data_IF_729917255474
#
_entry.id   IF_729917255474
#
_cell.length_a   1.000
_cell.length_b   1.000
_cell.length_c   1.000
_cell.angle_alpha   90.00
_cell.angle_beta   90.00
_cell.angle_gamma   90.00
#
_symmetry.space_group_name_H-M   'P 1'
#
loop_
_entity.id
_entity.type
_entity.pdbx_description
1 polymer ?
#
# COMPACT_ATOMS: atom_id res chain seq x y z
N UNK A 1 25.51 33.62 10.39
CA UNK A 1 26.71 32.91 10.39
C UNK A 1 26.43 32.63 8.70
N UNK A 2 27.50 32.78 8.19
CA UNK A 2 27.45 32.56 7.04
C UNK A 2 28.92 32.64 6.82
N UNK A 3 29.58 31.99 5.13
CA UNK A 3 30.87 32.61 4.52
C UNK A 3 30.93 34.06 4.00
N UNK A 4 31.76 34.47 4.48
CA UNK A 4 32.30 35.87 4.75
C UNK A 4 31.81 36.45 5.85
N UNK A 5 30.55 36.28 7.05
CA UNK A 5 30.38 36.82 7.98
C UNK A 5 31.87 36.75 8.90
N UNK A 6 31.45 38.07 9.79
CA UNK A 6 32.35 37.95 11.34
C UNK A 6 32.31 37.20 12.13
N UNK A 7 31.18 36.17 12.45
CA UNK A 7 31.06 34.69 13.11
C UNK A 7 31.24 34.07 11.79
N UNK A 8 32.18 33.11 12.20
CA UNK A 8 32.31 31.93 11.82
C UNK A 8 31.54 31.02 12.05
N UNK A 9 30.80 30.45 11.55
CA UNK A 9 29.95 28.94 11.56
C UNK A 9 31.10 28.08 12.90
N UNK A 10 30.66 27.42 13.37
CA UNK A 10 31.61 25.75 14.40
C UNK A 10 30.46 25.17 14.38
N UNK A 11 30.97 23.62 14.03
CA UNK A 11 30.34 22.33 14.04
C UNK A 11 30.22 22.08 15.64
N UNK A 12 29.29 22.32 16.47
CA UNK A 12 28.75 22.04 18.14
C UNK A 12 28.54 20.82 17.89
N UNK A 13 29.36 19.56 17.87
CA UNK A 13 28.93 18.06 17.46
C UNK A 13 28.10 17.77 19.37
N UNK A 14 26.59 17.16 19.10
CA UNK A 14 26.03 16.63 19.72
C UNK A 14 26.29 15.11 20.00
N UNK A 15 26.00 14.68 21.50
CA UNK A 15 25.80 12.74 21.31
C UNK A 15 25.46 12.60 22.43
N UNK A 16 25.37 11.06 22.43
CA UNK A 16 24.40 10.39 24.12
C UNK A 16 25.08 10.95 25.18
N UNK A 17 25.96 11.62 25.41
CA UNK A 17 26.88 11.94 26.66
C UNK A 17 26.34 13.86 26.69
N UNK A 18 25.51 14.36 25.69
CA UNK A 18 25.13 15.76 25.62
C UNK A 18 23.97 15.50 27.06
N UNK A 19 24.54 16.32 28.24
CA UNK A 19 23.63 16.35 29.53
C UNK A 19 21.79 16.81 28.86
N UNK A 20 21.79 18.14 28.33
CA UNK A 20 20.28 18.84 28.00
C UNK A 20 19.76 17.79 26.81
N UNK A 21 20.73 16.93 26.40
CA UNK A 21 19.83 16.49 25.05
C UNK A 21 19.35 14.76 25.85
N UNK A 22 20.04 14.55 26.51
CA UNK A 22 19.86 13.17 27.34
C UNK A 22 18.90 13.27 28.51
N UNK A 23 19.00 14.12 29.42
CA UNK A 23 18.13 14.23 30.19
C UNK A 23 16.56 14.97 30.04
N UNK A 24 16.64 15.76 28.68
CA UNK A 24 15.70 16.46 28.07
C UNK A 24 14.07 15.22 27.23
N UNK A 25 13.45 15.16 27.32
CA UNK A 25 12.36 14.21 27.23
C UNK A 25 10.98 15.16 27.37
N UNK A 26 10.41 16.30 27.03
CA UNK A 26 9.92 17.18 26.53
C UNK A 26 9.47 17.85 25.04
N UNK A 27 8.68 18.69 25.32
CA UNK A 27 8.16 19.01 23.48
C UNK A 27 8.68 20.37 23.43
N UNK A 28 9.71 20.44 22.06
CA UNK A 28 10.66 21.92 22.57
C UNK A 28 9.82 23.34 21.82
N UNK A 29 9.82 24.26 22.54
CA UNK A 29 9.02 25.56 22.08
C UNK A 29 7.89 25.55 23.05
N UNK A 30 7.20 26.07 22.17
CA UNK A 30 5.94 26.59 23.10
C UNK A 30 4.75 25.63 22.82
N UNK A 31 4.30 25.38 23.61
CA UNK A 31 2.76 23.90 23.28
C UNK A 31 1.85 24.93 23.58
N UNK A 32 1.25 25.08 22.65
CA UNK A 32 -0.12 25.29 22.89
C UNK A 32 -1.28 24.90 23.67
N UNK A 33 -1.15 23.45 23.34
CA UNK A 33 -1.76 22.27 24.01
C UNK A 33 -3.37 22.29 23.50
N UNK A 34 -3.23 22.83 22.01
CA UNK A 34 -4.40 22.78 20.67
C UNK A 34 -4.80 20.89 21.37
N UNK A 35 -6.50 21.41 21.18
CA UNK A 35 -7.11 19.78 21.26
C UNK A 35 -7.17 19.78 20.14
N UNK A 36 -6.78 20.30 19.02
CA UNK A 36 -7.23 19.52 17.01
C UNK A 36 -5.58 18.97 17.41
N UNK A 37 -4.68 19.29 18.02
CA UNK A 37 -3.55 19.17 17.60
C UNK A 37 -2.77 19.40 16.41
N UNK A 38 -3.19 20.13 15.63
CA UNK A 38 -2.10 21.24 14.67
C UNK A 38 -1.19 22.11 14.64
N UNK A 39 -1.07 22.24 15.74
CA UNK A 39 0.17 23.08 16.62
C UNK A 39 0.66 22.73 17.42
N UNK A 40 1.53 21.55 17.61
CA UNK A 40 1.91 21.24 18.80
C UNK A 40 3.15 21.58 19.10
N UNK A 41 4.02 21.74 18.89
CA UNK A 41 5.70 21.87 19.72
C UNK A 41 6.15 20.52 19.15
N UNK A 42 7.09 20.79 18.21
CA UNK A 42 8.25 19.51 18.27
C UNK A 42 8.24 18.96 19.28
N UNK A 43 8.71 17.65 19.07
CA UNK A 43 9.18 16.56 19.95
C UNK A 43 11.09 17.10 20.26
N UNK A 44 11.25 17.07 21.41
CA UNK A 44 13.11 17.39 21.40
C UNK A 44 13.73 16.46 20.21
N UNK A 45 15.26 16.68 20.71
CA UNK A 45 15.64 16.36 19.74
C UNK A 45 16.04 14.87 19.39
N UNK A 46 16.61 13.97 20.67
CA UNK A 46 16.87 12.36 20.89
C UNK A 46 14.93 11.54 20.90
N UNK A 47 14.32 12.55 21.75
CA UNK A 47 13.05 11.48 22.24
C UNK A 47 11.80 11.95 21.07
N UNK A 48 10.92 11.11 20.84
CA UNK A 48 9.73 11.45 20.22
C UNK A 48 8.60 11.63 21.71
N UNK A 49 7.06 11.93 21.15
CA UNK A 49 6.51 12.63 21.85
C UNK A 49 6.23 11.92 22.99
N UNK A 50 6.60 10.43 22.75
CA UNK A 50 5.73 9.42 23.71
C UNK A 50 6.69 8.83 24.31
N UNK A 51 8.01 9.34 24.31
CA UNK A 51 8.99 9.05 25.14
C UNK A 51 10.28 7.81 24.26
N UNK A 52 10.14 7.86 23.41
CA UNK A 52 10.48 6.97 22.50
C UNK A 52 11.96 7.48 22.16
N UNK A 53 13.00 6.65 21.57
CA UNK A 53 14.20 7.50 20.80
C UNK A 53 13.84 7.38 19.51
N UNK A 54 14.31 8.62 18.93
CA UNK A 54 13.74 8.83 17.64
C UNK A 54 14.80 7.67 16.97
N UNK A 55 14.62 7.60 15.54
CA UNK A 55 14.97 6.63 14.63
C UNK A 55 16.42 7.44 14.08
N UNK A 56 16.91 7.99 14.21
CA UNK A 56 17.81 9.16 13.51
C UNK A 56 19.07 9.31 14.62
N UNK A 57 18.82 8.50 15.95
CA UNK A 57 19.52 8.75 17.08
C UNK A 57 19.70 7.43 17.17
N UNK A 58 18.87 6.66 17.64
CA UNK A 58 19.26 5.12 17.37
C UNK A 58 20.11 4.35 16.43
N UNK A 59 20.10 4.82 15.02
CA UNK A 59 20.56 4.51 14.14
C UNK A 59 20.04 5.40 13.12
N UNK A 60 21.52 6.22 12.96
CA UNK A 60 21.52 7.51 12.20
C UNK A 60 21.94 7.13 10.92
N UNK A 61 22.20 5.82 10.14
CA UNK A 61 22.40 5.59 8.91
C UNK A 61 21.21 4.23 8.66
N UNK A 62 20.20 3.87 9.28
CA UNK A 62 19.15 2.92 9.22
C UNK A 62 18.26 3.20 7.89
N UNK A 63 18.05 4.42 7.78
CA UNK A 63 17.37 5.01 6.80
C UNK A 63 18.55 4.67 5.04
N UNK A 64 19.81 4.26 5.55
CA UNK A 64 20.63 3.86 3.88
C UNK A 64 20.41 2.34 4.11
N UNK A 65 19.63 1.72 5.17
CA UNK A 65 19.64 0.64 5.07
C UNK A 65 20.89 -1.29 4.71
N UNK A 66 21.59 -0.22 5.40
CA UNK A 66 23.53 -0.82 5.07
C UNK A 66 23.18 -2.26 5.96
N UNK A 67 21.83 -2.75 6.93
CA UNK A 67 22.05 -3.61 8.11
C UNK A 67 21.71 -5.20 6.90
N UNK A 68 21.34 -4.57 5.49
CA UNK A 68 21.44 -5.68 4.45
C UNK A 68 22.21 -5.91 3.93
N UNK A 69 23.61 -5.31 3.75
CA UNK A 69 24.75 -4.93 3.18
C UNK A 69 25.69 -5.92 3.45
N UNK A 70 26.46 -6.58 3.21
CA UNK A 70 27.81 -7.16 4.05
C UNK A 70 28.95 -6.23 4.24
N UNK A 71 29.11 -6.11 5.53
CA UNK A 71 30.17 -5.38 5.77
C UNK A 71 31.67 -5.24 4.80
N UNK A 72 32.17 -6.61 4.65
CA UNK A 72 32.85 -6.55 3.41
C UNK A 72 33.06 -7.87 2.60
N UNK A 73 33.27 -7.68 1.44
CA UNK A 73 33.52 -9.37 0.63
C UNK A 73 34.07 -10.66 1.55
N UNK A 74 34.70 -10.78 2.76
CA UNK A 74 34.83 -11.68 3.29
C UNK A 74 33.64 -12.26 3.99
N UNK A 75 33.03 -11.20 4.44
CA UNK A 75 31.97 -11.61 5.09
C UNK A 75 30.44 -11.81 4.06
N UNK A 76 30.17 -11.07 3.24
CA UNK A 76 29.06 -11.50 2.42
C UNK A 76 29.76 -13.15 1.58
N UNK A 77 31.14 -13.25 1.39
CA UNK A 77 31.02 -15.03 0.65
C UNK A 77 30.81 -15.55 1.91
N UNK A 78 31.39 -15.68 3.17
CA UNK A 78 30.90 -16.10 4.68
C UNK A 78 29.42 -16.49 4.49
N UNK A 79 28.31 -15.23 4.08
CA UNK A 79 26.89 -15.18 4.41
C UNK A 79 26.37 -15.87 3.38
N UNK A 80 27.26 -16.13 1.99
CA UNK A 80 26.83 -16.88 1.03
C UNK A 80 26.67 -18.53 1.57
N UNK A 81 27.65 -19.19 1.98
CA UNK A 81 28.31 -20.43 2.34
C UNK A 81 27.31 -20.59 3.65
N UNK A 82 27.32 -19.84 4.66
CA UNK A 82 26.27 -20.40 5.90
C UNK A 82 24.74 -20.38 4.67
N UNK A 83 24.01 -19.68 4.08
CA UNK A 83 23.61 -19.85 3.32
C UNK A 83 22.72 -20.82 2.58
N UNK A 84 23.78 -21.51 1.55
CA UNK A 84 24.17 -23.29 0.73
C UNK A 84 23.90 -23.81 2.07
N UNK A 85 24.00 -24.07 3.33
CA UNK A 85 24.59 -24.92 4.37
C UNK A 85 23.01 -24.91 4.97
N UNK A 86 22.46 -23.62 4.92
CA UNK A 86 21.17 -23.77 5.63
C UNK A 86 20.40 -24.14 4.24
N UNK A 87 20.24 -24.50 3.27
CA UNK A 87 19.60 -25.04 2.04
C UNK A 87 19.85 -26.35 1.99
N UNK A 88 21.13 -26.85 1.86
CA UNK A 88 21.25 -28.26 2.51
C UNK A 88 20.69 -28.90 3.60
N UNK A 89 20.33 -28.42 4.66
CA UNK A 89 19.55 -28.86 5.59
C UNK A 89 17.85 -28.99 4.84
N UNK A 90 17.59 -27.44 4.83
CA UNK A 90 16.39 -27.47 4.26
C UNK A 90 15.77 -28.47 3.29
N UNK A 91 16.92 -28.46 2.11
CA UNK A 91 16.76 -29.92 0.90
C UNK A 91 16.76 -31.31 1.53
N UNK A 92 17.13 -31.30 2.19
CA UNK A 92 16.92 -32.87 3.35
C UNK A 92 15.68 -32.74 4.21
N UNK A 93 15.32 -31.70 4.55
CA UNK A 93 14.01 -31.89 5.11
C UNK A 93 12.75 -32.13 4.15
N UNK A 94 12.72 -31.00 3.17
CA UNK A 94 11.84 -30.95 2.00
C UNK A 94 11.92 -32.22 0.86
N UNK A 95 12.84 -33.15 1.05
CA UNK A 95 12.83 -34.62 0.36
C UNK A 95 12.59 -35.35 1.70
N UNK A 96 12.58 -35.42 2.77
CA UNK A 96 11.78 -36.32 3.17
C UNK A 96 10.38 -36.22 3.55
N UNK A 97 9.91 -35.04 3.67
CA UNK A 97 8.61 -34.39 3.44
C UNK A 97 7.88 -34.51 1.89
N UNK A 98 8.65 -34.92 1.24
CA UNK A 98 7.90 -35.00 -0.30
C UNK A 98 7.91 -37.11 -0.22
N UNK A 99 8.90 -37.25 0.15
CA UNK A 99 8.54 -38.97 0.79
C UNK A 99 7.75 -39.16 1.62
N UNK A 100 7.42 -38.82 2.89
CA UNK A 100 6.53 -38.84 3.98
C UNK A 100 5.14 -39.02 2.90
N UNK A 101 4.59 -38.05 2.41
CA UNK A 101 3.41 -37.42 1.70
C UNK A 101 3.36 -38.16 0.42
N UNK A 102 4.54 -38.81 -0.82
CA UNK A 102 4.25 -39.98 -1.39
C UNK A 102 3.98 -40.97 -0.86
N UNK A 103 4.52 -41.76 0.11
CA UNK A 103 4.29 -42.86 1.03
C UNK A 103 2.54 -42.80 1.38
N UNK A 104 2.20 -41.77 2.59
CA UNK A 104 0.45 -41.43 2.69
C UNK A 104 -0.53 -41.74 1.73
N UNK A 105 0.05 -41.14 0.08
CA UNK A 105 -0.55 -40.89 -0.96
C UNK A 105 -0.66 -42.31 -1.41
N UNK A 106 0.28 -42.82 -1.36
CA UNK A 106 0.51 -44.32 -1.99
C UNK A 106 -0.54 -45.48 -0.95
N UNK A 107 -0.36 -44.87 0.27
CA UNK A 107 -1.10 -45.81 1.25
C UNK A 107 -2.72 -45.56 0.76
N UNK A 108 -3.42 -44.29 0.93
CA UNK A 108 -4.68 -44.03 0.72
C UNK A 108 -4.70 -44.38 -0.49
N UNK A 109 -4.35 -44.54 -1.57
CA UNK A 109 -4.80 -44.79 -2.91
C UNK A 109 -4.51 -46.30 -3.20
N UNK A 110 -3.58 -47.20 -1.88
CA UNK A 110 -4.02 -48.58 -1.90
C UNK A 110 -5.26 -49.33 -1.21
N UNK A 111 -5.42 -48.29 0.05
CA UNK A 111 -6.56 -48.33 0.27
C UNK A 111 -8.09 -48.36 0.10
N UNK A 112 -8.24 -47.36 -1.18
CA UNK A 112 -9.27 -47.03 -2.04
C UNK A 112 -9.69 -48.43 -2.98
N UNK A 113 -8.37 -48.62 -3.76
CA UNK A 113 -8.43 -49.67 -4.64
C UNK A 113 -9.28 -51.34 -3.75
N UNK A 114 -8.64 -51.67 -2.82
CA UNK A 114 -9.61 -52.61 -1.66
C UNK A 114 -11.06 -52.09 -1.89
N UNK A 115 -11.30 -51.19 -1.45
CA UNK A 115 -12.70 -50.58 -0.55
C UNK A 115 -13.33 -50.86 -2.05
N UNK A 116 -12.72 -50.41 -3.22
CA UNK A 116 -13.66 -50.34 -4.42
C UNK A 116 -13.98 -51.42 -4.74
N UNK A 117 -13.27 -52.47 -4.56
CA UNK A 117 -13.64 -53.98 -5.16
C UNK A 117 -14.54 -54.60 -4.26
N UNK A 118 -15.13 -53.88 -3.00
CA UNK A 118 -16.16 -54.04 -1.77
C UNK A 118 -17.22 -53.04 -2.37
N UNK A 119 -17.53 -52.07 -3.30
CA UNK A 119 -18.46 -51.41 -3.35
C UNK A 119 -18.03 -50.18 -3.05
N UNK A 120 -17.38 -50.23 -1.92
CA UNK A 120 -17.38 -48.80 -1.14
C UNK A 120 -16.56 -47.79 -1.34
N UNK A 121 -17.62 -46.99 -1.85
CA UNK A 121 -16.68 -45.59 -2.82
C UNK A 121 -15.50 -44.67 -1.59
N UNK A 122 -15.30 -44.15 -1.71
CA UNK A 122 -14.22 -42.95 -0.81
C UNK A 122 -14.63 -41.49 -1.38
N UNK A 123 -14.74 -40.82 -0.66
CA UNK A 123 -14.33 -39.45 -1.18
C UNK A 123 -13.37 -38.96 -2.09
N UNK A 124 -13.18 -38.42 -3.31
CA UNK A 124 -12.50 -38.17 -4.48
C UNK A 124 -11.91 -37.08 -3.78
N UNK A 125 -12.43 -36.03 -3.42
CA UNK A 125 -12.08 -34.66 -2.67
C UNK A 125 -10.83 -35.11 -1.93
N UNK A 126 -10.59 -35.94 -1.07
CA UNK A 126 -10.14 -36.43 -0.14
C UNK A 126 -7.95 -36.72 -0.90
N UNK A 127 -8.28 -37.72 -1.68
CA UNK A 127 -7.36 -38.33 -2.66
C UNK A 127 -6.45 -36.88 -3.40
N UNK A 128 -7.64 -36.09 -4.32
CA UNK A 128 -6.95 -34.86 -4.71
C UNK A 128 -6.47 -33.63 -3.95
N UNK A 129 -6.93 -33.77 -2.57
CA UNK A 129 -6.09 -32.96 -2.02
C UNK A 129 -4.15 -33.28 -1.04
N UNK A 130 -4.79 -34.72 -1.28
CA UNK A 130 -3.23 -34.99 -0.82
C UNK A 130 -2.34 -34.83 -2.03
N UNK A 131 -3.02 -35.01 -3.66
CA UNK A 131 -1.71 -35.25 -5.14
C UNK A 131 -1.30 -33.58 -4.60
N UNK A 132 -2.16 -32.91 -4.72
CA UNK A 132 -2.45 -31.11 -4.63
C UNK A 132 -0.96 -31.40 -3.49
N UNK A 133 -0.96 -31.39 -2.06
CA UNK A 133 0.04 -31.57 -1.30
C UNK A 133 1.30 -32.32 -1.60
N UNK A 134 1.18 -33.25 -2.19
CA UNK A 134 2.69 -33.84 -3.02
C UNK A 134 3.76 -32.55 -3.84
N UNK A 135 2.69 -32.22 -4.92
CA UNK A 135 2.96 -31.52 -5.97
C UNK A 135 3.71 -30.37 -5.18
N UNK A 136 2.41 -29.83 -4.19
CA UNK A 136 3.23 -28.16 -3.32
C UNK A 136 4.70 -28.79 -2.51
N UNK A 137 4.88 -30.18 -2.34
CA UNK A 137 6.06 -30.12 -1.58
C UNK A 137 7.31 -30.18 -2.31
N UNK A 138 6.81 -30.63 -3.77
CA UNK A 138 7.88 -31.02 -4.79
C UNK A 138 8.41 -29.77 -5.48
N UNK A 139 7.36 -28.55 -5.27
CA UNK A 139 7.66 -27.48 -6.06
C UNK A 139 8.44 -26.73 -5.23
N UNK A 140 8.32 -26.97 -3.46
CA UNK A 140 8.97 -26.02 -2.78
C UNK A 140 10.24 -26.81 -2.28
N UNK A 141 10.44 -27.97 -3.08
CA UNK A 141 11.86 -29.08 -2.79
C UNK A 141 12.77 -28.41 -4.29
N UNK A 142 12.11 -27.73 -5.35
CA UNK A 142 12.55 -27.64 -6.61
C UNK A 142 12.89 -25.99 -6.88
N UNK A 143 12.17 -25.32 -5.93
CA UNK A 143 12.69 -23.88 -5.74
C UNK A 143 13.88 -23.77 -4.72
N UNK A 144 13.52 -24.70 -3.66
CA UNK A 144 14.83 -24.64 -2.66
C UNK A 144 16.55 -25.21 -3.19
N UNK A 145 16.27 -26.03 -4.30
CA UNK A 145 17.59 -26.48 -5.15
C UNK A 145 17.83 -25.62 -6.16
N UNK A 146 16.79 -25.17 -6.75
CA UNK A 146 17.51 -23.74 -7.81
C UNK A 146 18.06 -22.65 -7.18
N UNK A 147 16.97 -22.12 -5.80
CA UNK A 147 18.31 -21.24 -4.82
C UNK A 147 19.99 -21.53 -4.48
N UNK A 148 19.81 -23.01 -4.12
CA UNK A 148 21.56 -23.52 -3.61
C UNK A 148 22.15 -23.53 -5.17
N UNK A 149 21.71 -24.07 -5.64
CA UNK A 149 22.29 -23.81 -7.51
C UNK A 149 22.90 -22.86 -7.86
N UNK A 150 21.93 -21.74 -7.97
CA UNK A 150 22.53 -20.03 -7.78
C UNK A 150 23.51 -19.85 -7.30
N UNK A 151 23.14 -20.20 -5.97
CA UNK A 151 24.52 -19.70 -4.97
C UNK A 151 26.12 -20.13 -4.90
N UNK A 152 25.26 -21.79 -5.43
CA UNK A 152 26.96 -22.33 -5.38
C UNK A 152 27.59 -21.62 -6.40
N UNK A 153 26.91 -21.29 -8.01
CA UNK A 153 27.43 -21.00 -9.25
C UNK A 153 28.04 -19.64 -8.56
N UNK A 154 27.18 -18.41 -8.34
CA UNK A 154 27.91 -17.35 -7.80
C UNK A 154 28.90 -17.40 -6.42
N UNK A 155 29.42 -18.26 -6.08
CA UNK A 155 30.46 -18.47 -5.24
C UNK A 155 31.37 -18.58 -5.77
N UNK A 156 31.33 -19.89 -6.77
CA UNK A 156 32.52 -19.59 -8.09
C UNK A 156 32.93 -18.30 -8.80
N UNK A 157 31.84 -17.64 -9.45
CA UNK A 157 31.89 -16.98 -10.77
C UNK A 157 31.95 -15.44 -10.11
N UNK A 158 31.71 -15.39 -8.68
CA UNK A 158 31.95 -14.03 -8.40
C UNK A 158 30.12 -13.47 -7.84
N UNK A 159 29.55 -12.66 -7.26
CA UNK A 159 28.49 -12.08 -6.92
C UNK A 159 28.86 -10.91 -8.41
N UNK A 160 27.30 -10.76 -8.91
CA UNK A 160 27.23 -9.51 -9.81
C UNK A 160 27.47 -8.64 -9.22
N UNK A 161 27.99 -7.75 -9.84
CA UNK A 161 28.13 -6.01 -9.56
C UNK A 161 27.02 -5.32 -9.68
N UNK A 162 26.57 -4.77 -8.61
CA UNK A 162 25.24 -3.80 -8.23
C UNK A 162 25.93 -2.40 -7.86
N UNK A 163 25.07 -1.89 -8.75
CA UNK A 163 25.12 -0.31 -8.36
C UNK A 163 24.64 0.02 -6.80
N UNK A 164 25.53 1.52 -5.86
CA UNK A 164 25.53 1.36 -4.26
C UNK A 164 24.15 1.70 -3.68
N UNK A 165 23.14 1.86 -5.01
CA UNK A 165 21.98 2.34 -4.47
C UNK A 165 21.39 1.04 -5.00
N UNK A 166 21.39 -0.01 -5.53
CA UNK A 166 20.94 -1.42 -6.05
C UNK A 166 19.93 -1.75 -4.70
N UNK A 167 20.42 -2.05 -3.47
CA UNK A 167 20.12 -2.33 -2.04
C UNK A 167 18.63 -1.63 -1.58
N UNK A 168 18.03 -0.37 -2.36
CA UNK A 168 17.47 0.25 -1.74
C UNK A 168 16.17 0.45 -2.40
N UNK A 169 14.47 0.06 -2.06
CA UNK A 169 13.28 -0.13 -2.55
C UNK A 169 13.20 1.26 -2.61
N UNK A 170 13.44 1.97 -1.78
CA UNK A 170 12.31 3.37 -1.93
C UNK A 170 14.06 4.23 -1.33
N UNK A 171 14.50 4.89 -2.25
CA UNK A 171 15.87 5.95 -2.29
C UNK A 171 14.97 6.86 -1.76
N UNK A 172 14.97 7.47 -0.84
CA UNK A 172 14.94 8.86 -0.37
C UNK A 172 15.67 10.05 -1.40
N UNK A 173 15.19 10.21 -2.31
CA UNK A 173 15.31 11.48 -3.16
C UNK A 173 15.07 12.61 -2.78
N UNK A 174 15.60 13.57 -2.78
CA UNK A 174 15.55 15.40 -2.82
C UNK A 174 13.93 15.83 -3.35
N UNK A 175 13.10 16.13 -2.78
CA UNK A 175 11.88 16.18 -3.32
C UNK A 175 11.82 17.24 -4.27
N UNK A 176 11.99 16.61 -5.67
CA UNK A 176 12.51 17.54 -7.26
C UNK A 176 10.85 17.63 -7.76
N UNK A 177 10.50 18.63 -7.23
CA UNK A 177 8.59 19.16 -7.70
C UNK A 177 8.38 18.23 -9.02
N UNK A 178 7.51 17.77 -8.93
CA UNK A 178 7.66 16.97 -10.35
C UNK A 178 6.34 17.37 -11.06
N UNK A 179 7.81 18.04 -12.14
CA UNK A 179 6.68 18.85 -13.35
C UNK A 179 6.58 19.92 -13.54
N UNK A 180 6.99 21.20 -13.89
CA UNK A 180 6.68 22.71 -14.12
C UNK A 180 5.63 22.73 -14.83
N UNK A 181 5.04 21.63 -15.79
CA UNK A 181 3.22 21.91 -15.78
C UNK A 181 2.12 22.27 -15.05
N UNK A 182 2.20 21.23 -14.03
CA UNK A 182 1.02 21.57 -13.03
C UNK A 182 0.95 22.80 -12.76
N UNK A 183 2.18 23.38 -12.39
CA UNK A 183 2.52 25.14 -12.15
C UNK A 183 1.94 25.99 -12.83
N UNK A 184 1.93 26.05 -14.14
CA UNK A 184 1.46 27.00 -14.98
C UNK A 184 -0.24 27.24 -15.17
N UNK A 185 -0.87 25.58 -15.13
CA UNK A 185 -1.82 25.03 -14.80
C UNK A 185 -2.90 25.51 -13.72
N UNK A 186 -2.32 25.75 -12.59
CA UNK A 186 -2.56 25.82 -11.37
C UNK A 186 -2.87 27.92 -11.22
N UNK A 187 -2.01 28.51 -12.05
CA UNK A 187 -1.86 29.71 -12.51
C UNK A 187 -2.97 30.59 -13.12
N UNK A 188 -2.98 29.80 -14.08
CA UNK A 188 -4.36 30.32 -14.87
C UNK A 188 -5.98 29.81 -14.13
N UNK A 189 -5.86 28.74 -13.67
CA UNK A 189 -6.92 27.98 -12.90
C UNK A 189 -7.26 28.85 -11.95
N UNK A 190 -6.45 29.64 -11.11
CA UNK A 190 -6.51 30.09 -9.59
C UNK A 190 -7.20 31.86 -10.62
N UNK A 191 -6.79 32.60 -12.04
CA UNK A 191 -7.45 33.46 -12.43
C UNK A 191 -9.26 33.02 -12.88
N UNK A 192 -9.28 31.81 -13.56
CA UNK A 192 -10.79 31.77 -13.91
C UNK A 192 -11.42 31.40 -12.97
N UNK A 193 -11.20 30.99 -12.13
CA UNK A 193 -11.91 30.44 -10.64
C UNK A 193 -13.07 31.33 -10.15
N UNK A 194 -11.66 32.79 -10.10
CA UNK A 194 -12.60 33.56 -9.48
C UNK A 194 -13.81 34.50 -9.98
N UNK A 195 -13.59 34.69 -11.41
CA UNK A 195 -14.79 34.89 -12.39
C UNK A 195 -15.47 34.05 -12.39
N UNK A 196 -15.61 32.77 -12.35
CA UNK A 196 -16.71 32.06 -12.40
C UNK A 196 -17.52 32.68 -10.95
N UNK A 197 -16.83 32.28 -9.97
CA UNK A 197 -17.65 32.16 -8.62
C UNK A 197 -18.08 33.23 -8.88
N UNK A 198 -17.75 34.62 -9.26
CA UNK A 198 -18.16 35.84 -9.05
C UNK A 198 -19.94 36.01 -9.96
N UNK A 199 -19.49 35.38 -11.25
CA UNK A 199 -20.72 34.96 -12.12
C UNK A 199 -22.02 34.02 -11.54
N UNK A 200 -21.58 33.08 -10.53
CA UNK A 200 -22.36 31.98 -9.65
C UNK A 200 -23.07 33.34 -8.45
N UNK A 201 -22.21 33.63 -7.85
CA UNK A 201 -23.08 34.70 -6.93
C UNK A 201 -24.27 35.82 -7.44
N UNK A 202 -23.53 36.22 -8.89
CA UNK A 202 -24.77 37.11 -9.80
C UNK A 202 -26.13 36.13 -9.69
N UNK A 203 -25.88 34.88 -10.03
CA UNK A 203 -27.53 34.02 -10.17
C UNK A 203 -27.96 34.30 -9.40
N UNK A 204 -26.84 34.02 -8.33
CA UNK A 204 -27.76 33.64 -6.62
C UNK A 204 -28.22 35.10 -6.49
N UNK A 205 -27.79 36.02 -6.44
CA UNK A 205 -28.24 37.22 -6.02
C UNK A 205 -29.37 37.77 -6.91
N UNK A 206 -29.48 37.40 -8.00
CA UNK A 206 -30.78 37.79 -8.90
C UNK A 206 -31.89 36.73 -8.69
N UNK A 207 -31.46 35.75 -7.59
CA UNK A 207 -33.20 35.22 -7.42
C UNK A 207 -33.51 34.32 -8.30
N UNK A 208 -32.67 33.71 -9.65
CA UNK A 208 -33.40 33.11 -10.33
C UNK A 208 -32.91 31.53 -10.14
N UNK A 209 -32.09 31.06 -8.73
CA UNK A 209 -31.62 29.81 -8.36
C UNK A 209 -32.11 28.56 -8.50
N UNK A 210 -33.56 28.92 -9.23
CA UNK A 210 -34.42 27.22 -9.09
C UNK A 210 -34.01 26.85 -10.53
N UNK A 211 -33.95 27.94 -11.53
CA UNK A 211 -34.11 27.63 -12.69
C UNK A 211 -32.52 27.38 -13.07
N UNK A 212 -31.56 27.82 -12.87
CA UNK A 212 -30.31 27.28 -12.66
C UNK A 212 -29.73 26.57 -12.01
N UNK A 213 -30.17 26.26 -10.95
CA UNK A 213 -29.74 24.89 -10.14
C UNK A 213 -28.57 23.88 -10.51
N UNK A 214 -28.88 23.06 -11.92
CA UNK A 214 -28.35 22.16 -12.71
C UNK A 214 -27.14 22.81 -13.32
N UNK A 215 -26.72 24.32 -13.72
CA UNK A 215 -25.93 25.21 -14.68
C UNK A 215 -25.36 25.01 -13.60
N UNK A 216 -25.85 25.79 -12.21
CA UNK A 216 -24.87 26.35 -11.15
C UNK A 216 -24.11 25.01 -10.42
N UNK A 217 -24.27 23.68 -10.12
CA UNK A 217 -24.08 23.09 -9.92
C UNK A 217 -23.37 22.10 -10.93
N UNK A 218 -23.41 22.31 -12.17
CA UNK A 218 -22.18 21.30 -12.98
C UNK A 218 -21.53 22.26 -12.98
N UNK A 219 -21.31 23.42 -12.96
CA UNK A 219 -20.18 24.70 -12.92
C UNK A 219 -19.23 24.07 -11.67
N UNK A 220 -20.06 23.87 -10.89
CA UNK A 220 -19.31 24.05 -9.31
C UNK A 220 -18.73 22.49 -9.25
N UNK A 221 -18.87 21.19 -9.89
CA UNK A 221 -18.36 20.03 -10.00
C UNK A 221 -17.70 20.43 -10.80
N UNK A 222 -17.61 21.18 -11.81
CA UNK A 222 -15.95 21.23 -12.55
C UNK A 222 -15.07 22.01 -12.39
N UNK A 223 -15.46 23.01 -11.20
CA UNK A 223 -14.64 23.69 -11.09
C UNK A 223 -13.88 22.68 -9.44
N UNK A 224 -14.58 21.65 -8.72
CA UNK A 224 -13.90 20.59 -7.37
C UNK A 224 -13.16 19.75 -8.58
N UNK A 225 -13.23 19.46 -10.12
CA UNK A 225 -12.59 18.29 -10.64
C UNK A 225 -11.29 19.07 -11.11
N UNK A 226 -11.56 20.24 -11.54
CA UNK A 226 -10.22 21.10 -12.05
C UNK A 226 -9.20 21.09 -10.85
N UNK A 227 -9.66 21.52 -9.70
CA UNK A 227 -9.32 21.81 -8.49
C UNK A 227 -8.54 19.90 -7.81
N UNK A 228 -9.12 19.18 -8.14
CA UNK A 228 -8.75 18.09 -7.81
C UNK A 228 -7.48 17.50 -8.73
N UNK A 229 -7.67 17.73 -9.78
CA UNK A 229 -6.89 17.55 -10.99
C UNK A 229 -5.48 18.33 -10.56
N UNK A 230 -5.17 19.38 -10.38
CA UNK A 230 -4.50 20.30 -10.32
C UNK A 230 -3.79 19.68 -9.25
N UNK A 231 -4.75 19.15 -7.88
CA UNK A 231 -3.71 18.87 -6.39
C UNK A 231 -3.21 17.21 -6.78
N UNK A 232 -3.33 16.76 -7.75
CA UNK A 232 -3.35 14.97 -8.30
C UNK A 232 -4.02 13.94 -7.26
N UNK A 233 -5.12 14.90 -7.24
CA UNK A 233 -6.18 13.85 -6.01
C UNK A 233 -7.22 12.96 -7.14
N UNK A 234 -7.62 13.57 -8.05
CA UNK A 234 -8.37 13.41 -8.94
C UNK A 234 -9.25 12.19 -8.63
N UNK A 235 -8.63 10.76 -8.79
CA UNK A 235 -8.93 10.00 -8.94
C UNK A 235 -9.74 9.01 -7.23
N UNK A 236 -9.05 10.36 -6.06
CA UNK A 236 -9.96 10.13 -4.98
C UNK A 236 -10.95 10.69 -4.83
N UNK A 237 -11.02 11.99 -5.18
CA UNK A 237 -12.18 13.23 -5.82
C UNK A 237 -13.45 12.34 -6.28
N UNK A 238 -12.98 11.32 -7.62
CA UNK A 238 -14.12 11.01 -8.20
C UNK A 238 -14.54 9.73 -7.22
N UNK A 239 -13.63 9.41 -7.04
CA UNK A 239 -14.51 8.06 -6.04
C UNK A 239 -14.99 8.91 -4.79
N UNK A 240 -15.11 9.99 -4.37
CA UNK A 240 -15.34 10.27 -3.17
C UNK A 240 -16.85 10.86 -3.57
N UNK A 241 -16.80 11.70 -4.49
CA UNK A 241 -18.28 12.76 -5.51
C UNK A 241 -19.05 11.24 -6.03
N UNK A 242 -18.73 10.12 -6.14
CA UNK A 242 -19.58 9.28 -6.82
C UNK A 242 -20.17 8.40 -5.58
N UNK A 243 -19.55 8.41 -4.24
CA UNK A 243 -19.96 7.79 -3.15
C UNK A 243 -20.93 8.90 -2.73
N UNK A 244 -20.79 10.24 -2.61
CA UNK A 244 -21.98 11.33 -2.57
C UNK A 244 -23.03 11.45 -3.14
N UNK A 245 -23.08 10.79 -4.22
CA UNK A 245 -23.60 11.04 -5.23
C UNK A 245 -24.50 9.24 -5.05
N UNK A 246 -24.10 8.82 -4.66
CA UNK A 246 -24.73 7.31 -4.54
C UNK A 246 -25.82 7.54 -3.16
N UNK A 247 -24.94 7.92 -2.00
CA UNK A 247 -25.34 8.51 -0.80
C UNK A 247 -27.08 9.45 -1.02
N UNK A 248 -26.67 10.41 -1.71
CA UNK A 248 -27.51 11.22 -1.95
C UNK A 248 -29.00 10.73 -2.76
N UNK A 249 -28.46 9.80 -4.07
CA UNK A 249 -29.31 8.92 -4.27
C UNK A 249 -30.31 7.52 -3.52
N UNK A 250 -29.50 7.43 -2.22
CA UNK A 250 -30.28 6.48 -1.33
C UNK A 250 -30.93 7.46 -0.19
N UNK A 251 -30.49 8.42 -0.16
CA UNK A 251 -31.83 9.39 0.77
C UNK A 251 -32.68 10.10 -0.04
N UNK A 252 -32.43 10.47 -1.29
CA UNK A 252 -33.49 10.94 -2.22
C UNK A 252 -34.87 9.72 -2.41
N UNK A 253 -34.47 8.35 -2.75
CA UNK A 253 -35.09 6.95 -2.30
C UNK A 253 -36.22 7.03 -1.00
N UNK A 254 -35.22 6.79 -0.32
CA UNK A 254 -35.50 6.65 0.95
C UNK A 254 -36.83 7.86 1.29
N UNK A 255 -36.62 9.06 1.11
CA UNK A 255 -37.76 10.17 1.04
C UNK A 255 -39.01 9.92 0.42
N UNK A 256 -38.79 9.31 -1.33
CA UNK A 256 -39.86 9.08 -1.91
C UNK A 256 -40.73 7.79 -1.05
N UNK A 257 -39.43 6.82 -1.10
CA UNK A 257 -40.63 5.54 -0.27
C UNK A 257 -41.75 6.26 0.68
N UNK A 258 -41.03 7.23 1.65
CA UNK A 258 -41.58 8.24 2.77
C UNK A 258 -43.02 8.45 2.20
N UNK A 259 -42.74 9.30 1.17
CA UNK A 259 -43.86 10.13 0.83
C UNK A 259 -45.18 8.91 0.31
N UNK A 260 -45.08 7.98 0.12
CA UNK A 260 -46.19 6.88 -0.35
C UNK A 260 -46.15 6.34 -1.79
N UNK A 261 -44.82 6.64 -2.07
CA UNK A 261 -44.18 5.58 -3.47
C UNK A 261 -43.87 4.10 -3.14
N UNK A 262 -43.80 3.72 -1.77
CA UNK A 262 -42.32 2.49 -1.39
C UNK A 262 -43.08 1.42 -2.49
N UNK A 263 -43.99 1.60 -3.13
CA UNK A 263 -43.74 0.01 -4.28
C UNK A 263 -43.05 0.13 -5.50
N UNK A 264 -43.03 1.66 -5.57
CA UNK A 264 -41.67 1.40 -6.50
C UNK A 264 -40.69 1.73 -6.71
N UNK A 265 -39.97 2.50 -5.26
CA UNK A 265 -39.14 2.35 -4.90
C UNK A 265 -38.44 0.64 -4.33
N UNK A 266 -39.43 0.27 -4.00
CA UNK A 266 -39.11 -1.50 -3.86
C UNK A 266 -38.72 -1.83 -5.24
N UNK A 267 -39.28 -1.53 -6.11
CA UNK A 267 -39.64 -2.16 -7.37
C UNK A 267 -38.20 -1.93 -8.43
N UNK A 268 -37.45 -0.43 -7.96
CA UNK A 268 -36.65 -0.25 -8.36
C UNK A 268 -34.99 -0.60 -8.03
N UNK A 269 -35.25 -1.17 -6.52
CA UNK A 269 -34.33 -1.32 -5.84
C UNK A 269 -34.34 -2.93 -6.59
N UNK A 270 -35.05 -4.07 -6.72
CA UNK A 270 -35.09 -5.34 -7.11
C UNK A 270 -34.37 -4.99 -8.68
N UNK A 271 -35.02 -4.41 -9.15
CA UNK A 271 -34.66 -4.64 -10.74
C UNK A 271 -33.02 -4.02 -10.90
N UNK A 272 -32.61 -2.89 -10.32
CA UNK A 272 -31.30 -2.56 -9.82
C UNK A 272 -30.32 -4.32 -9.30
N UNK A 273 -30.83 -4.78 -7.84
CA UNK A 273 -30.18 -6.02 -7.70
C UNK A 273 -29.92 -7.16 -8.95
N UNK A 274 -31.84 -7.03 -9.44
CA UNK A 274 -31.28 -8.13 -10.70
C UNK A 274 -30.21 -8.11 -11.70
N UNK A 275 -29.90 -6.72 -12.21
CA UNK A 275 -29.44 -6.11 -13.14
C UNK A 275 -27.51 -6.55 -12.53
N UNK A 276 -27.60 -5.99 -11.69
CA UNK A 276 -26.12 -6.29 -10.97
C UNK A 276 -25.66 -7.73 -10.70
N UNK A 277 -26.36 -9.17 -10.53
CA UNK A 277 -26.40 -10.14 -10.45
C UNK A 277 -26.43 -10.62 -11.84
N UNK A 278 -26.93 -9.92 -13.11
CA UNK A 278 -27.28 -10.31 -13.92
C UNK A 278 -25.51 -9.72 -14.50
N UNK A 279 -25.23 -8.67 -14.87
CA UNK A 279 -23.62 -8.25 -14.62
C UNK A 279 -22.71 -9.14 -14.57
N UNK A 280 -22.63 -9.22 -13.03
CA UNK A 280 -21.98 -10.48 -12.01
C UNK A 280 -22.07 -11.78 -12.68
N UNK A 281 -22.71 -11.88 -13.02
CA UNK A 281 -23.11 -13.72 -13.54
C UNK A 281 -22.26 -13.41 -15.43
N UNK A 282 -22.44 -12.77 -15.34
CA UNK A 282 -22.01 -12.42 -17.20
C UNK A 282 -20.50 -12.10 -17.25
N UNK A 283 -19.57 -11.32 -16.22
CA UNK A 283 -18.30 -11.54 -15.85
C UNK A 283 -17.59 -12.76 -15.71
N UNK A 284 -18.53 -13.21 -14.67
CA UNK A 284 -17.94 -14.69 -14.18
C UNK A 284 -17.84 -15.86 -15.67
N UNK A 285 -19.30 -15.98 -16.24
CA UNK A 285 -18.82 -16.32 -17.23
C UNK A 285 -17.76 -16.13 -18.19
N UNK A 286 -17.37 -14.64 -19.09
CA UNK A 286 -16.10 -14.21 -19.58
C UNK A 286 -14.67 -14.65 -18.69
N UNK A 287 -15.03 -14.03 -17.67
CA UNK A 287 -13.50 -14.09 -17.07
C UNK A 287 -13.15 -15.72 -16.73
N UNK A 288 -13.77 -16.93 -16.85
CA UNK A 288 -13.82 -18.16 -16.48
C UNK A 288 -13.17 -18.97 -18.26
N UNK A 289 -13.07 -18.47 -19.39
CA UNK A 289 -12.39 -18.57 -20.49
C UNK A 289 -10.95 -17.93 -20.53
#
# INVERSE_FOLDING_TARGET
MGSGEDKKWRPVVVNDQTPWLRDYRGLWGLDTRDPFGGERAPAGPRYERDGSVRLCWSDPVGWAGLDKEAPSPGAERKAVMDRITELDVQLAAAAAEVGDRGDELRRVRAGSRTMSRDGITRDPAALAALETSVEQARRRRLALAEEREALTRSSVHGLPQEEPHAHLRHRALPNVDPVRTRRRVLGEWSAVSASFLLAGFAVVILGHLGEYVPVVGGLAVIMLCAEAFARGHLGRFVAELLAAAVVAATVWLVAWAALGHWRTAAAALLMLAATMLLLANIRDLFVKR
#
